data_IF_796934016396
#
_entry.id   IF_796934016396
#
_cell.length_a   1.000
_cell.length_b   1.000
_cell.length_c   1.000
_cell.angle_alpha   90.00
_cell.angle_beta   90.00
_cell.angle_gamma   90.00
#
_symmetry.space_group_name_H-M   'P 1'
#
loop_
_entity.id
_entity.type
_entity.pdbx_description
1 polymer ?
#
# COMPACT_ATOMS: atom_id res chain seq x y z
N UNK A 1 -2.13 40.25 15.19
CA UNK A 1 -2.80 38.81 15.30
C UNK A 1 -2.59 38.09 14.16
N UNK A 2 -1.99 37.58 13.96
CA UNK A 2 -0.73 36.51 13.33
C UNK A 2 -2.05 35.77 12.60
N UNK A 3 -2.16 35.69 11.20
CA UNK A 3 -3.14 34.94 10.26
C UNK A 3 -2.02 33.82 10.19
N UNK A 4 -2.32 32.60 11.61
CA UNK A 4 -2.43 31.32 10.86
C UNK A 4 -2.31 30.80 10.24
N UNK A 5 -1.52 30.41 8.54
CA UNK A 5 -1.20 29.90 7.64
C UNK A 5 -1.37 28.20 8.45
N UNK A 6 -2.35 27.92 8.16
CA UNK A 6 -2.84 25.84 7.79
C UNK A 6 -1.70 24.96 8.32
N UNK A 7 -1.01 24.76 9.91
CA UNK A 7 -0.16 23.92 9.92
C UNK A 7 -0.89 22.58 9.04
N UNK A 8 -1.19 22.26 7.99
CA UNK A 8 -1.02 21.18 7.72
C UNK A 8 -0.05 20.01 8.50
N UNK A 9 -1.48 19.52 9.08
CA UNK A 9 -0.46 18.61 10.17
C UNK A 9 1.03 17.72 9.90
N UNK A 10 2.46 17.97 10.35
CA UNK A 10 3.30 17.09 10.01
C UNK A 10 2.92 15.46 9.74
N UNK A 11 2.12 15.22 10.71
CA UNK A 11 1.59 14.13 10.16
C UNK A 11 0.98 13.29 9.28
N UNK A 12 0.09 14.20 8.37
CA UNK A 12 -1.20 14.07 7.51
C UNK A 12 -0.01 14.33 6.42
N UNK A 13 0.78 14.91 6.50
CA UNK A 13 2.08 14.75 5.46
C UNK A 13 2.84 13.84 5.53
N UNK A 14 3.29 12.76 6.77
CA UNK A 14 3.98 12.35 6.60
C UNK A 14 3.17 10.63 5.87
N UNK A 15 1.94 10.50 6.17
CA UNK A 15 0.98 9.60 5.66
C UNK A 15 0.62 9.93 4.74
N UNK A 16 0.43 11.27 4.03
CA UNK A 16 0.77 11.07 2.58
C UNK A 16 1.90 10.44 1.44
N UNK A 17 2.92 11.20 2.23
CA UNK A 17 4.32 10.79 1.66
C UNK A 17 4.26 9.28 1.79
N UNK A 18 3.83 8.27 3.22
CA UNK A 18 4.00 7.00 2.94
C UNK A 18 3.08 6.21 1.93
N UNK A 19 1.71 7.26 1.92
CA UNK A 19 0.71 6.32 0.74
C UNK A 19 1.77 6.72 -0.48
N UNK A 20 2.26 7.52 -0.81
CA UNK A 20 2.99 8.06 -2.40
C UNK A 20 3.86 6.86 -2.49
N UNK A 21 4.99 6.14 -1.08
CA UNK A 21 5.79 5.56 -1.56
C UNK A 21 4.97 3.87 -1.62
N UNK A 22 4.20 4.15 -0.84
CA UNK A 22 3.69 2.68 -0.95
C UNK A 22 2.90 2.56 -2.75
N UNK A 23 1.94 3.36 -3.07
CA UNK A 23 1.91 3.45 -4.80
C UNK A 23 2.63 3.56 -5.76
N UNK A 24 4.22 3.79 -5.34
CA UNK A 24 5.46 3.65 -6.17
C UNK A 24 5.79 2.24 -5.92
N UNK A 25 6.10 1.61 -5.04
CA UNK A 25 5.91 0.43 -4.41
C UNK A 25 5.19 -0.70 -5.26
N UNK A 26 3.94 -0.55 -5.69
CA UNK A 26 3.02 -1.32 -6.04
C UNK A 26 3.06 -1.26 -7.69
N UNK A 27 3.77 -0.08 -8.39
CA UNK A 27 3.87 0.13 -9.63
C UNK A 27 5.23 -0.72 -9.81
N UNK A 28 6.27 -0.79 -9.23
CA UNK A 28 7.71 -1.56 -9.62
C UNK A 28 7.51 -2.95 -9.46
N UNK A 29 6.65 -3.38 -8.04
CA UNK A 29 6.40 -4.64 -8.30
C UNK A 29 5.68 -5.44 -9.27
N UNK A 30 4.31 -4.28 -10.04
CA UNK A 30 3.95 -4.87 -11.08
C UNK A 30 4.68 -5.15 -12.07
N UNK A 31 5.70 -4.06 -12.60
CA UNK A 31 6.94 -3.83 -13.68
C UNK A 31 7.35 -4.81 -13.39
N UNK A 32 8.46 -5.07 -12.15
CA UNK A 32 9.37 -6.70 -11.74
C UNK A 32 8.01 -7.71 -11.82
N UNK A 33 6.83 -7.71 -12.86
CA UNK A 33 6.31 -8.96 -12.49
C UNK A 33 6.35 -10.07 -11.20
N UNK A 34 6.30 -9.51 -10.05
CA UNK A 34 6.00 -9.61 -8.69
C UNK A 34 4.62 -9.76 -8.08
N UNK A 35 3.78 -8.80 -8.89
CA UNK A 35 2.47 -8.94 -8.71
C UNK A 35 1.70 -9.04 -10.28
N UNK A 36 0.61 -9.45 -9.84
CA UNK A 36 -0.63 -9.68 -11.11
C UNK A 36 -0.68 -7.97 -11.63
N UNK A 37 -1.22 -7.48 -12.62
CA UNK A 37 -2.33 -6.29 -13.25
C UNK A 37 -3.45 -6.64 -12.51
N UNK A 38 -4.11 -7.81 -11.42
CA UNK A 38 -5.13 -7.54 -10.93
C UNK A 38 -4.88 -7.11 -9.04
N UNK A 39 -3.85 -7.80 -8.88
CA UNK A 39 -3.57 -7.43 -7.49
C UNK A 39 -3.06 -6.26 -7.40
N UNK A 40 -2.21 -5.40 -8.47
CA UNK A 40 -1.60 -4.44 -8.18
C UNK A 40 -3.04 -3.37 -8.81
N UNK A 41 -4.11 -3.30 -9.06
CA UNK A 41 -5.86 -2.49 -9.30
C UNK A 41 -6.07 -2.88 -7.86
N UNK A 42 -6.28 -3.47 -6.98
CA UNK A 42 -6.62 -3.58 -5.80
C UNK A 42 -5.92 -3.07 -4.77
N UNK A 43 -4.58 -3.42 -4.70
CA UNK A 43 -3.63 -2.12 -4.04
C UNK A 43 -3.76 -0.62 -4.13
N UNK A 44 -4.11 -0.62 -5.34
CA UNK A 44 -3.87 1.17 -5.88
C UNK A 44 -5.59 1.38 -5.44
N UNK A 45 -6.69 0.77 -5.38
CA UNK A 45 -7.91 1.01 -4.96
C UNK A 45 -7.88 1.37 -3.40
N UNK A 46 -7.10 0.67 -3.05
CA UNK A 46 -6.83 0.39 -1.53
C UNK A 46 -6.63 1.74 -1.19
N UNK A 47 -5.24 2.37 -1.42
CA UNK A 47 -4.37 3.08 -1.72
C UNK A 47 -5.04 4.58 -1.61
N UNK A 48 -5.83 4.37 -2.65
CA UNK A 48 -6.79 5.67 -3.39
C UNK A 48 -8.20 5.75 -2.05
N UNK A 49 -8.64 4.65 -1.66
CA UNK A 49 -9.88 4.59 -0.34
C UNK A 49 -8.58 5.17 1.08
N UNK A 50 -7.85 5.17 1.19
CA UNK A 50 -7.11 5.53 2.17
C UNK A 50 -6.71 6.92 2.32
N UNK A 51 -6.12 7.37 0.75
CA UNK A 51 -5.86 8.89 0.86
C UNK A 51 -7.09 9.80 1.18
N UNK A 52 -8.40 9.10 0.92
CA UNK A 52 -9.72 10.15 0.77
C UNK A 52 -10.01 9.61 2.46
N UNK A 53 -10.11 8.52 3.22
CA UNK A 53 -9.76 9.15 4.85
C UNK A 53 -9.02 9.76 5.26
N UNK A 54 -7.48 9.89 4.58
CA UNK A 54 -6.47 10.47 5.89
C UNK A 54 -7.06 11.85 5.54
N UNK A 55 -7.86 12.27 4.43
CA UNK A 55 -7.99 13.77 4.38
C UNK A 55 -9.64 14.20 5.13
N UNK A 56 -10.37 13.37 5.26
CA UNK A 56 -11.75 13.09 6.30
C UNK A 56 -11.70 13.02 7.15
N UNK A 57 -10.75 12.11 7.94
CA UNK A 57 -10.61 11.44 9.64
C UNK A 57 -9.87 12.15 10.55
N UNK A 58 -8.56 12.58 10.07
CA UNK A 58 -7.59 12.81 10.92
C UNK A 58 -6.69 11.58 10.81
N UNK A 59 -5.55 11.85 10.23
CA UNK A 59 -4.25 11.53 10.53
C UNK A 59 -4.04 10.02 11.06
N UNK A 60 -4.65 9.69 12.33
CA UNK A 60 -4.12 7.95 13.11
C UNK A 60 -4.19 6.97 12.70
N UNK A 61 -6.11 7.13 12.31
CA UNK A 61 -6.44 5.40 11.45
C UNK A 61 -5.85 5.66 10.01
N UNK A 62 -5.54 6.87 9.33
CA UNK A 62 -4.89 6.60 7.71
C UNK A 62 -3.28 6.28 7.63
N UNK A 63 -2.60 6.51 8.86
CA UNK A 63 -1.40 5.83 9.12
C UNK A 63 -1.60 3.91 9.64
N UNK A 64 -2.59 3.91 10.05
CA UNK A 64 -2.73 1.87 10.51
C UNK A 64 -3.01 1.59 9.03
N UNK A 65 -3.68 2.38 8.24
CA UNK A 65 -4.19 1.39 7.36
C UNK A 65 -3.30 1.80 5.74
N UNK A 66 -2.65 2.67 6.03
CA UNK A 66 -0.94 2.73 5.03
C UNK A 66 0.08 1.50 5.59
N UNK A 67 0.44 1.31 6.66
CA UNK A 67 0.86 -0.07 7.11
C UNK A 67 0.51 -1.10 7.03
N UNK A 68 -1.08 -1.07 7.02
CA UNK A 68 -1.35 -2.90 6.66
C UNK A 68 -1.61 -3.05 5.17
N UNK A 69 -1.27 -1.48 4.38
CA UNK A 69 -1.39 -1.84 2.73
C UNK A 69 0.06 -2.45 2.16
N UNK A 70 1.13 -1.43 3.10
CA UNK A 70 2.09 -1.93 2.90
C UNK A 70 2.74 -3.25 3.02
N UNK A 71 2.13 -3.65 4.30
CA UNK A 71 2.20 -5.27 4.40
C UNK A 71 1.65 -6.30 3.70
N UNK A 72 0.23 -5.60 2.91
CA UNK A 72 -0.22 -6.52 2.16
C UNK A 72 0.98 -6.60 0.64
N UNK A 73 1.47 -5.52 0.12
CA UNK A 73 2.39 -5.05 -0.78
C UNK A 73 3.39 -6.26 -0.29
N UNK A 74 3.66 -6.09 0.65
CA UNK A 74 5.37 -6.87 0.63
C UNK A 74 5.17 -8.39 0.78
N UNK A 75 4.11 -8.89 1.21
CA UNK A 75 2.86 -10.36 0.95
C UNK A 75 2.84 -10.85 -0.25
N UNK A 76 2.21 -9.91 -1.48
CA UNK A 76 2.16 -9.95 -2.24
C UNK A 76 3.33 -10.11 -2.84
N UNK A 77 4.02 -9.42 -2.91
CA UNK A 77 5.35 -9.48 -3.18
C UNK A 77 6.51 -10.18 -3.11
N UNK A 78 6.61 -10.82 -2.04
CA UNK A 78 7.54 -11.79 -0.97
C UNK A 78 7.16 -13.12 -1.01
N UNK A 79 5.72 -13.61 -1.97
CA UNK A 79 5.45 -14.96 -1.93
C UNK A 79 5.13 -15.19 -3.52
N UNK A 80 5.92 -14.02 -4.15
CA UNK A 80 5.96 -14.16 -5.99
C UNK A 80 6.99 -15.30 -6.23
N UNK A 81 6.71 -16.68 -5.34
CA UNK A 81 7.35 -17.52 -6.65
C UNK A 81 6.16 -18.15 -7.28
N UNK A 82 5.58 -17.83 -7.95
CA UNK A 82 4.66 -17.98 -8.84
C UNK A 82 4.65 -17.38 -10.23
N UNK A 83 5.70 -17.45 -10.46
CA UNK A 83 5.48 -17.45 -12.02
C UNK A 83 5.04 -19.53 -12.43
N UNK A 84 3.73 -18.92 -12.71
CA UNK A 84 3.50 -20.67 -13.14
C UNK A 84 1.73 -20.48 -13.52
N UNK A 85 1.73 -20.23 -15.31
CA UNK A 85 1.00 -21.34 -15.67
C UNK A 85 0.85 -22.39 -15.40
N UNK A 86 0.19 -23.27 -14.25
CA UNK A 86 0.63 -24.59 -14.21
C UNK A 86 -0.74 -24.72 -12.67
N UNK A 87 -2.44 -25.80 -12.86
CA UNK A 87 -1.58 -26.56 -12.52
C UNK A 87 -0.80 -27.32 -11.27
N UNK A 88 -1.19 -27.51 -10.37
CA UNK A 88 -0.18 -28.56 -9.38
C UNK A 88 0.49 -27.77 -8.15
N UNK A 89 -0.04 -28.51 -7.03
CA UNK A 89 0.36 -28.70 -5.80
C UNK A 89 1.62 -27.74 -4.83
N UNK A 90 1.54 -27.82 -4.15
CA UNK A 90 2.52 -27.69 -3.06
C UNK A 90 2.22 -26.60 -1.79
N UNK A 91 1.57 -27.33 -0.92
CA UNK A 91 1.83 -27.34 0.47
C UNK A 91 3.25 -27.38 1.39
N UNK A 92 3.18 -26.10 1.76
CA UNK A 92 4.61 -26.33 2.80
C UNK A 92 4.32 -25.85 3.67
N UNK A 93 3.97 -26.45 5.34
CA UNK A 93 4.27 -26.23 6.10
C UNK A 93 5.33 -26.25 7.29
N UNK A 94 5.57 -25.22 8.01
CA UNK A 94 6.73 -25.04 9.16
C UNK A 94 8.31 -24.40 9.03
N UNK A 95 8.56 -23.75 9.56
CA UNK A 95 9.66 -23.10 9.86
C UNK A 95 9.81 -22.54 11.18
#
# INVERSE_FOLDING_TARGET
MTTASVPADPKAKAALDQLLNVRQGIREARQAGKITQDQARDLMQQADTIQRTALTSGDRSALGEINALDQRLQNATGQGTYMGDGADGGYYPNG
#
